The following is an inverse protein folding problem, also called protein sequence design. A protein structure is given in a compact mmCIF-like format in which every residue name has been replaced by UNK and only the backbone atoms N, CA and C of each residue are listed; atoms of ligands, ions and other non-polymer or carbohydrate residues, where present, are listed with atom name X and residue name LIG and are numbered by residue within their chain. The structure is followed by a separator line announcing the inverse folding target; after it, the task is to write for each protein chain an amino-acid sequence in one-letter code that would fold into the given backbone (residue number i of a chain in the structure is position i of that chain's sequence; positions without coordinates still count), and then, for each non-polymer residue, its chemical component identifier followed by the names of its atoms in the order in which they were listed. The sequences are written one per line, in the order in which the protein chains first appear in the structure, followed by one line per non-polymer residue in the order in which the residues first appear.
data_IF_937572431910
#
_entry.id   IF_937572431910
#
_cell.length_a   1.000
_cell.length_b   1.000
_cell.length_c   1.000
_cell.angle_alpha   90.00
_cell.angle_beta   90.00
_cell.angle_gamma   90.00
#
_symmetry.space_group_name_H-M   'P 1'
#
loop_
_entity.id
_entity.type
_entity.pdbx_description
1 polymer ?
#
# COMPACT_ATOMS: atom_id res chain seq x y z
N UNK A 1 -9.29 29.30 -14.70
CA UNK A 1 -9.06 28.30 -12.71
C UNK A 1 -7.77 27.90 -12.41
N UNK A 2 -7.40 28.08 -10.98
CA UNK A 2 -6.51 27.41 -10.65
C UNK A 2 -6.54 25.71 -10.70
N UNK A 3 -5.73 25.07 -11.22
CA UNK A 3 -5.91 23.99 -10.92
C UNK A 3 -5.66 23.22 -9.34
N UNK A 4 -6.44 22.86 -8.43
CA UNK A 4 -6.79 22.31 -7.30
C UNK A 4 -6.59 20.79 -7.09
N UNK A 5 -5.39 20.13 -6.29
CA UNK A 5 -5.76 18.61 -5.98
C UNK A 5 -6.71 18.29 -5.30
N UNK A 6 -7.16 17.19 -5.58
CA UNK A 6 -8.50 16.21 -4.98
C UNK A 6 -7.35 16.15 -3.87
N UNK A 7 -8.32 16.28 -2.75
CA UNK A 7 -7.82 15.52 -1.15
C UNK A 7 -7.85 14.50 -1.18
N UNK A 8 -6.95 13.84 -0.44
CA UNK A 8 -6.90 12.17 0.14
C UNK A 8 -8.45 11.91 0.53
N UNK A 9 -8.98 12.53 1.39
CA UNK A 9 -10.41 12.06 1.62
C UNK A 9 -11.14 11.94 0.50
N UNK A 10 -11.33 12.74 -0.17
CA UNK A 10 -11.99 12.27 -1.61
C UNK A 10 -11.46 11.76 -2.74
N UNK A 11 -10.29 11.28 -2.52
CA UNK A 11 -9.56 10.22 -3.38
C UNK A 11 -9.86 8.91 -3.36
N UNK A 12 -10.30 8.81 -1.67
CA UNK A 12 -10.56 7.81 -0.63
C UNK A 12 -11.84 7.10 -0.81
N UNK A 13 -12.66 8.10 -0.91
CA UNK A 13 -14.30 8.09 -0.88
C UNK A 13 -14.34 7.49 -2.51
N UNK A 14 -14.20 8.19 -3.54
CA UNK A 14 -14.07 7.89 -4.59
C UNK A 14 -13.51 6.70 -5.30
N UNK A 15 -12.52 6.41 -4.36
CA UNK A 15 -11.97 4.67 -4.72
C UNK A 15 -12.88 3.72 -3.83
N UNK A 16 -13.46 3.99 -2.86
CA UNK A 16 -14.19 3.09 -1.84
C UNK A 16 -15.59 3.15 -2.87
N UNK A 17 -16.02 3.81 -2.97
CA UNK A 17 -16.94 3.98 -4.20
C UNK A 17 -16.97 3.33 -5.32
N UNK A 18 -15.97 3.38 -6.37
CA UNK A 18 -15.55 2.35 -7.50
C UNK A 18 -15.23 0.78 -6.94
N UNK A 19 -14.54 0.70 -6.02
CA UNK A 19 -14.54 -1.03 -5.37
C UNK A 19 -15.48 -1.40 -5.17
N UNK A 20 -16.62 -0.65 -4.20
CA UNK A 20 -17.77 -1.30 -4.13
C UNK A 20 -18.74 -2.00 -5.45
N UNK A 21 -18.78 -0.96 -6.17
CA UNK A 21 -19.76 -0.88 -7.25
C UNK A 21 -18.94 -1.95 -8.47
N UNK A 22 -17.97 -2.24 -8.70
CA UNK A 22 -17.06 -2.77 -9.41
C UNK A 22 -16.58 -4.34 -9.56
N UNK A 23 -16.52 -4.82 -8.05
CA UNK A 23 -16.12 -6.22 -7.88
C UNK A 23 -17.36 -7.22 -7.77
N UNK A 24 -18.95 -6.36 -7.56
CA UNK A 24 -20.13 -7.15 -8.26
C UNK A 24 -20.34 -7.68 -9.48
N UNK A 25 -20.04 -6.98 -9.95
CA UNK A 25 -19.38 -7.11 -11.94
C UNK A 25 -18.66 -8.62 -12.16
N UNK A 26 -17.73 -8.85 -11.34
CA UNK A 26 -16.35 -9.74 -11.64
C UNK A 26 -17.04 -11.22 -11.52
N UNK A 27 -17.59 -11.32 -10.51
CA UNK A 27 -17.96 -12.72 -10.44
C UNK A 27 -19.62 -13.33 -10.34
N UNK A 28 -20.09 -14.05 -10.64
CA UNK A 28 -21.19 -14.81 -10.34
C UNK A 28 -21.84 -15.73 -8.95
N UNK A 29 -20.52 -16.16 -8.68
CA UNK A 29 -20.49 -16.73 -7.14
C UNK A 29 -20.64 -16.02 -6.26
N UNK A 30 -21.97 -16.71 -5.51
CA UNK A 30 -22.46 -15.12 -4.46
C UNK A 30 -21.61 -15.06 -3.21
N UNK A 31 -20.89 -16.41 -2.63
CA UNK A 31 -20.31 -16.73 -1.38
C UNK A 31 -19.05 -15.90 -1.48
N UNK A 32 -18.55 -16.57 -2.65
CA UNK A 32 -16.92 -15.57 -3.45
C UNK A 32 -17.30 -13.93 -3.55
N UNK A 33 -17.86 -13.88 -3.94
CA UNK A 33 -18.55 -12.56 -4.37
C UNK A 33 -18.41 -11.86 -2.85
N UNK A 34 -19.40 -12.23 -1.63
CA UNK A 34 -19.60 -11.91 -0.50
C UNK A 34 -18.42 -12.16 0.08
N UNK A 35 -17.43 -12.82 -0.01
CA UNK A 35 -16.18 -13.01 0.69
C UNK A 35 -15.19 -12.32 0.40
N UNK A 36 -15.24 -11.80 -1.01
CA UNK A 36 -13.96 -10.55 -1.48
C UNK A 36 -14.87 -9.41 -1.14
N UNK A 37 -15.44 -8.90 -0.90
CA UNK A 37 -16.43 -7.51 -0.73
C UNK A 37 -16.39 -7.57 0.55
N UNK A 38 -16.93 -8.61 1.59
CA UNK A 38 -16.71 -8.14 2.76
C UNK A 38 -15.18 -7.63 3.11
N UNK A 39 -14.28 -8.14 2.79
CA UNK A 39 -12.73 -7.68 3.17
C UNK A 39 -12.79 -6.30 2.39
N UNK A 40 -12.97 -5.91 1.53
CA UNK A 40 -12.65 -4.58 0.41
C UNK A 40 -13.44 -3.97 1.20
N UNK A 41 -14.77 -4.29 1.33
CA UNK A 41 -15.94 -2.73 1.80
C UNK A 41 -15.43 -2.47 3.73
N UNK A 42 -14.44 -3.89 4.65
CA UNK A 42 -14.37 -3.46 5.65
C UNK A 42 -13.32 -1.79 5.85
N UNK A 43 -13.12 -1.10 4.61
CA UNK A 43 -12.44 0.48 5.05
C UNK A 43 -11.11 -0.09 4.82
N UNK A 44 -10.37 1.26 5.25
CA UNK A 44 -9.09 1.36 4.76
C UNK A 44 -8.63 2.72 4.65
N UNK A 45 -7.28 3.22 5.13
CA UNK A 45 -6.64 4.38 4.33
C UNK A 45 -6.76 4.64 2.59
N UNK A 46 -7.04 3.74 2.36
CA UNK A 46 -6.44 3.48 0.43
C UNK A 46 -5.66 4.34 0.14
N UNK A 47 -4.35 4.11 0.80
CA UNK A 47 -3.52 5.12 0.73
C UNK A 47 -2.60 4.51 -0.91
N UNK A 48 -2.33 3.43 -1.28
CA UNK A 48 -1.61 3.32 -2.18
C UNK A 48 -2.40 3.46 -3.52
N UNK A 49 -4.09 3.05 -3.72
CA UNK A 49 -4.40 3.85 -5.05
C UNK A 49 -4.53 5.38 -4.91
N UNK A 50 -4.44 5.48 -3.20
CA UNK A 50 -4.60 7.39 -3.53
C UNK A 50 -2.88 7.93 -3.91
N UNK A 51 -1.92 7.32 -3.16
CA UNK A 51 -0.94 7.95 -3.58
C UNK A 51 -0.75 7.76 -5.23
N UNK A 52 -0.87 6.35 -5.70
CA UNK A 52 -1.20 6.67 -7.34
C UNK A 52 -1.25 7.36 -7.79
N UNK A 53 -2.95 7.90 -7.76
CA UNK A 53 -3.87 8.73 -8.81
C UNK A 53 -3.18 10.16 -7.89
N UNK A 54 -2.44 10.65 -6.95
CA UNK A 54 -2.05 11.71 -6.71
C UNK A 54 -0.83 12.14 -7.48
N UNK A 55 0.05 11.29 -7.56
CA UNK A 55 1.33 11.29 -8.58
C UNK A 55 0.98 11.60 -10.43
N UNK A 56 -0.21 10.73 -10.76
CA UNK A 56 -0.92 11.06 -11.94
C UNK A 56 -1.64 12.84 -11.93
N UNK A 57 -2.35 12.62 -10.94
CA UNK A 57 -2.62 14.26 -11.02
C UNK A 57 -1.72 15.34 -10.90
N UNK A 58 -0.99 15.11 -9.68
CA UNK A 58 0.42 16.27 -9.89
C UNK A 58 1.53 16.22 -11.01
N UNK A 59 1.56 15.54 -11.87
CA UNK A 59 2.16 15.20 -13.32
C UNK A 59 1.14 15.66 -14.30
N UNK A 60 0.02 15.49 -14.33
CA UNK A 60 -0.30 15.65 -15.63
C UNK A 60 -1.84 17.59 -15.47
N UNK A 61 -1.65 18.06 -14.06
CA UNK A 61 -2.24 18.69 -13.64
C UNK A 61 -4.07 18.70 -14.66
N UNK A 62 -4.25 19.91 -15.10
CA UNK A 62 -5.55 20.36 -15.96
C UNK A 62 -5.76 19.34 -16.58
N UNK A 63 -5.08 18.20 -16.77
CA UNK A 63 -5.10 17.13 -17.94
C UNK A 63 -5.69 15.80 -17.29
N UNK A 64 -5.56 16.11 -16.03
CA UNK A 64 -5.88 15.02 -15.41
C UNK A 64 -7.70 14.22 -15.89
N UNK A 65 -8.03 12.85 -15.83
CA UNK A 65 -9.51 11.70 -15.78
C UNK A 65 -8.99 10.82 -15.08
N UNK A 66 -9.63 11.36 -14.12
CA UNK A 66 -9.80 10.23 -12.77
C UNK A 66 -10.07 9.17 -13.73
N UNK A 67 -11.25 8.81 -14.23
CA UNK A 67 -12.38 7.71 -14.41
C UNK A 67 -11.40 7.06 -15.33
N UNK A 68 -9.91 7.45 -16.14
CA UNK A 68 -9.53 6.95 -17.20
C UNK A 68 -8.26 6.00 -16.36
N UNK A 69 -7.90 6.13 -15.06
CA UNK A 69 -7.02 5.49 -14.08
C UNK A 69 -7.44 4.95 -13.02
N UNK A 70 -8.58 5.22 -12.50
CA UNK A 70 -9.52 4.50 -11.64
C UNK A 70 -9.19 3.29 -11.66
N UNK A 71 -10.00 2.47 -12.27
CA UNK A 71 -9.59 0.97 -11.94
C UNK A 71 -8.48 0.16 -12.17
N UNK A 72 -7.33 0.88 -12.92
CA UNK A 72 -5.32 0.64 -12.81
C UNK A 72 -5.18 1.05 -11.67
N UNK A 73 -5.19 1.86 -11.07
CA UNK A 73 -5.01 1.90 -9.58
C UNK A 73 -5.75 1.55 -8.33
N UNK A 74 -6.54 1.41 -8.70
CA UNK A 74 -8.07 0.65 -7.96
C UNK A 74 -7.15 -1.18 -7.33
N UNK A 75 -6.89 -1.40 -8.83
CA UNK A 75 -5.85 -2.80 -8.79
C UNK A 75 -4.94 -3.17 -7.65
N UNK A 76 -4.05 -2.11 -6.97
CA UNK A 76 -3.44 -2.13 -6.19
C UNK A 76 -4.03 -2.64 -4.88
N UNK A 77 -5.29 -1.72 -4.89
CA UNK A 77 -6.59 -2.15 -3.39
C UNK A 77 -6.65 -3.25 -3.32
N UNK A 78 -6.88 -4.38 -4.44
CA UNK A 78 -7.04 -5.64 -4.30
C UNK A 78 -6.34 -6.48 -3.97
N UNK A 79 -5.05 -6.13 -4.35
CA UNK A 79 -3.77 -7.04 -4.58
C UNK A 79 -3.37 -7.06 -2.59
N UNK A 80 -3.69 -5.64 -2.47
CA UNK A 80 -3.27 -5.59 -1.06
C UNK A 80 -4.46 -6.27 0.01
N UNK A 81 -5.51 -6.32 -0.58
CA UNK A 81 -7.05 -6.74 -0.02
C UNK A 81 -6.31 -8.32 0.35
N UNK A 82 -6.05 -8.70 -1.00
CA UNK A 82 -5.86 -10.27 -0.59
C UNK A 82 -4.73 -10.79 -0.16
N UNK A 83 -3.73 -9.66 -0.01
CA UNK A 83 -2.59 -9.98 1.23
C UNK A 83 -2.85 -10.09 2.62
N UNK A 84 -3.78 -9.49 2.57
CA UNK A 84 -4.19 -9.15 4.07
C UNK A 84 -5.04 -10.40 4.92
N UNK A 85 -5.94 -10.72 3.85
CA UNK A 85 -7.00 -11.85 3.87
C UNK A 85 -6.11 -13.28 4.41
N UNK A 86 -4.99 -13.44 3.40
CA UNK A 86 -3.94 -14.10 3.44
C UNK A 86 -2.99 -14.14 5.14
N UNK A 87 -3.07 -13.20 5.23
CA UNK A 87 -1.81 -13.02 6.28
C UNK A 87 -3.03 -13.21 7.90
N UNK A 88 -4.21 -13.19 7.89
CA UNK A 88 -4.82 -13.15 8.76
C UNK A 88 -5.16 -14.84 9.09
N UNK A 89 -4.97 -15.50 8.12
CA UNK A 89 -5.18 -16.81 8.17
C UNK A 89 -4.64 -17.57 9.41
N UNK A 90 -5.27 -18.67 10.07
CA UNK A 90 -4.67 -19.24 11.19
C UNK A 90 -3.15 -20.13 10.88
N UNK A 91 -2.69 -20.02 9.54
CA UNK A 91 -1.24 -20.99 8.81
C UNK A 91 -0.49 -19.40 9.33
N UNK A 92 -0.74 -18.55 9.08
CA UNK A 92 0.04 -17.05 9.70
C UNK A 92 -0.25 -16.48 10.86
N UNK A 93 -1.27 -15.21 10.70
CA UNK A 93 -0.68 -14.49 11.79
C UNK A 93 -2.11 -14.85 13.03
N UNK A 94 -2.73 -15.57 12.37
CA UNK A 94 -4.45 -16.25 12.92
C UNK A 94 -4.97 -15.11 13.67
N UNK A 95 -5.21 -13.68 13.54
CA UNK A 95 -5.73 -12.64 13.82
C UNK A 95 -7.51 -12.84 13.71
N UNK A 96 -8.06 -12.83 14.68
CA UNK A 96 -9.17 -12.69 14.91
C UNK A 96 -10.28 -11.78 14.00
N UNK A 97 -9.53 -10.49 14.56
CA UNK A 97 -10.06 -8.82 13.96
C UNK A 97 -9.19 -8.19 13.03
N UNK A 98 -9.70 -7.51 12.20
CA UNK A 98 -8.77 -6.71 10.96
C UNK A 98 -9.86 -5.66 11.07
N UNK A 99 -9.44 -4.53 11.40
CA UNK A 99 -10.17 -3.07 11.03
C UNK A 99 -11.25 -2.69 11.83
N UNK A 100 -11.42 -3.62 13.00
CA UNK A 100 -12.63 -3.96 14.51
C UNK A 100 -13.40 -4.58 14.02
N UNK A 101 -13.31 -5.44 12.59
CA UNK A 101 -14.47 -6.62 12.00
C UNK A 101 -13.93 -8.00 12.25
N UNK A 102 -14.42 -9.45 12.52
CA UNK A 102 -14.18 -10.54 12.05
C UNK A 102 -13.23 -10.50 10.79
N UNK A 103 -12.37 -11.43 10.49
CA UNK A 103 -11.03 -11.96 9.73
C UNK A 103 -12.05 -12.64 9.11
N UNK A 104 -11.46 -12.18 7.39
CA UNK A 104 -12.48 -13.57 6.44
C UNK A 104 -12.47 -15.03 6.94
N UNK A 105 -11.78 -15.64 7.15
CA UNK A 105 -11.52 -16.99 7.90
C UNK A 105 -12.45 -17.22 9.22
N UNK A 106 -12.17 -16.57 10.00
CA UNK A 106 -13.37 -16.65 11.43
C UNK A 106 -14.81 -16.08 10.76
N UNK A 107 -15.46 -15.38 9.38
CA UNK A 107 -16.80 -14.98 9.19
C UNK A 107 -17.28 -16.24 7.83
N UNK A 108 -15.93 -16.52 6.97
CA UNK A 108 -16.75 -17.48 6.13
C UNK A 108 -15.65 -18.85 5.85
N UNK A 109 -14.75 -19.27 7.19
CA UNK A 109 -14.01 -19.98 7.16
C UNK A 109 -12.78 -20.14 6.06
N UNK A 110 -11.67 -20.80 6.81
CA UNK A 110 -10.81 -21.04 5.83
C UNK A 110 -10.55 -21.08 4.25
N UNK A 111 -11.50 -22.08 4.14
CA UNK A 111 -11.23 -22.57 2.37
C UNK A 111 -11.20 -21.30 1.56
N UNK A 112 -12.72 -20.86 2.47
CA UNK A 112 -13.26 -19.65 1.73
C UNK A 112 -13.08 -18.34 1.67
N UNK A 113 -11.88 -18.05 3.06
CA UNK A 113 -11.31 -16.65 2.71
C UNK A 113 -9.84 -17.07 1.71
N UNK A 114 -8.99 -18.35 1.87
CA UNK A 114 -8.29 -18.51 0.87
C UNK A 114 -8.90 -18.11 -0.67
N UNK A 115 -9.50 -18.78 -1.04
CA UNK A 115 -10.43 -18.64 -2.56
C UNK A 115 -10.86 -17.09 -2.64
N UNK A 116 -11.04 -16.32 -1.73
CA UNK A 116 -11.87 -14.66 -1.63
C UNK A 116 -10.22 -13.72 -1.73
N UNK A 117 -8.93 -14.46 -1.36
CA UNK A 117 -7.52 -14.06 -1.04
C UNK A 117 -7.08 -14.50 -2.79
N UNK A 118 -7.04 -15.47 -3.31
CA UNK A 118 -6.85 -15.79 -4.73
C UNK A 118 -7.86 -15.23 -5.79
N UNK A 119 -9.27 -14.91 -5.49
CA UNK A 119 -9.99 -14.07 -6.49
C UNK A 119 -9.36 -12.67 -6.50
N UNK A 120 -9.41 -12.48 -5.70
CA UNK A 120 -9.23 -10.62 -5.23
C UNK A 120 -7.33 -10.81 -5.96
N UNK A 121 -6.22 -11.32 -5.74
CA UNK A 121 -5.16 -11.44 -6.82
C UNK A 121 -4.91 -11.36 -7.91
N UNK A 122 -5.74 -12.35 -8.52
CA UNK A 122 -5.93 -12.60 -10.12
C UNK A 122 -6.76 -11.87 -10.51
N UNK A 123 -7.68 -10.87 -10.35
CA UNK A 123 -9.07 -10.18 -10.99
C UNK A 123 -8.32 -8.65 -10.24
N UNK A 124 -7.25 -8.39 -9.55
CA UNK A 124 -5.97 -7.38 -9.63
C UNK A 124 -5.56 -7.23 -11.19
N UNK A 125 -4.99 -8.25 -11.65
CA UNK A 125 -4.39 -8.30 -12.71
C UNK A 125 -5.20 -8.33 -13.76
N UNK A 126 -6.56 -9.10 -14.06
CA UNK A 126 -7.09 -8.63 -14.87
C UNK A 126 -7.18 -7.09 -14.91
N UNK A 127 -7.82 -6.30 -13.85
CA UNK A 127 -7.80 -4.56 -14.44
C UNK A 127 -6.66 -4.12 -14.59
N UNK A 128 -5.71 -4.59 -14.46
CA UNK A 128 -4.50 -3.95 -14.94
C UNK A 128 -4.67 -4.29 -16.59
N UNK A 129 -5.75 -5.07 -17.13
CA UNK A 129 -5.16 -5.48 -18.57
C UNK A 129 -6.46 -5.02 -19.42
N UNK A 130 -7.40 -5.04 -18.52
CA UNK A 130 -9.07 -4.40 -18.85
C UNK A 130 -9.63 -3.29 -18.37
N UNK A 131 -8.36 -1.83 -18.71
CA UNK A 131 -8.88 -0.94 -18.85
C UNK A 131 -8.62 0.34 -19.72
N UNK A 132 -8.57 1.24 -20.09
CA UNK A 132 -8.55 2.24 -21.08
C UNK A 132 -7.11 2.51 -21.38
N UNK A 133 -5.65 2.14 -20.55
CA UNK A 133 -4.40 2.70 -21.27
C UNK A 133 -4.04 2.22 -22.25
N UNK A 134 -3.11 2.62 -22.48
CA UNK A 134 -2.39 2.03 -23.60
C UNK A 134 -1.35 0.37 -23.68
N UNK A 135 -1.45 -0.24 -24.67
CA UNK A 135 -0.86 -1.30 -24.02
C UNK A 135 0.32 -1.56 -23.84
N UNK A 136 1.36 -0.56 -23.87
CA UNK A 136 2.58 -0.18 -23.73
C UNK A 136 2.53 -0.38 -21.74
N UNK A 137 1.35 0.93 -21.48
CA UNK A 137 1.52 1.21 -19.97
C UNK A 137 0.88 -0.17 -18.95
N UNK A 138 -0.27 -0.56 -19.56
CA UNK A 138 -0.78 -1.72 -19.32
C UNK A 138 0.38 -3.12 -19.21
N UNK A 139 1.19 -3.68 -19.99
CA UNK A 139 1.84 -4.13 -20.38
C UNK A 139 3.35 -3.95 -18.59
N UNK A 140 3.58 -2.64 -18.66
CA UNK A 140 4.18 -2.17 -18.08
C UNK A 140 3.88 -2.16 -16.57
N UNK A 141 2.45 -2.21 -15.66
CA UNK A 141 1.95 -1.95 -15.06
C UNK A 141 1.90 -3.51 -14.57
N UNK A 142 1.47 -4.23 -15.53
CA UNK A 142 1.72 -5.63 -15.14
C UNK A 142 2.70 -6.25 -14.35
N UNK A 143 4.07 -6.43 -15.37
CA UNK A 143 5.18 -6.72 -15.16
C UNK A 143 5.64 -6.19 -13.90
N UNK A 144 5.63 -4.58 -13.68
CA UNK A 144 5.97 -4.10 -12.36
C UNK A 144 5.38 -4.55 -11.19
N UNK A 145 3.74 -4.72 -11.60
CA UNK A 145 2.98 -5.20 -9.70
C UNK A 145 3.44 -6.80 -9.40
N UNK A 146 3.94 -7.34 -11.16
CA UNK A 146 4.10 -9.06 -10.37
C UNK A 146 5.47 -8.98 -9.72
N UNK A 147 6.53 -8.03 -10.04
CA UNK A 147 7.69 -7.98 -9.29
C UNK A 147 7.51 -7.19 -8.04
N UNK A 148 6.78 -6.30 -7.89
CA UNK A 148 7.13 -6.04 -6.14
C UNK A 148 5.96 -6.40 -5.74
N UNK A 149 5.24 -7.61 -6.16
CA UNK A 149 4.13 -8.10 -4.87
C UNK A 149 4.62 -9.42 -5.02
N UNK A 150 5.33 -10.23 -6.14
CA UNK A 150 5.73 -11.43 -6.36
C UNK A 150 6.77 -11.75 -5.25
N UNK A 151 7.95 -13.37 -5.69
CA UNK A 151 8.80 -13.70 -4.78
C UNK A 151 10.03 -12.62 -5.14
N UNK A 152 10.09 -11.59 -5.57
CA UNK A 152 10.97 -10.67 -5.57
C UNK A 152 10.80 -9.41 -4.52
N UNK A 153 9.70 -9.41 -4.26
CA UNK A 153 9.00 -8.13 -3.17
C UNK A 153 8.34 -8.86 -2.14
N UNK A 154 7.08 -8.40 -1.91
CA UNK A 154 6.03 -8.06 -0.42
C UNK A 154 6.00 -9.92 -0.25
N UNK A 155 5.64 -11.01 -1.09
CA UNK A 155 5.86 -12.73 -0.72
C UNK A 155 7.20 -12.91 -0.17
N UNK A 156 8.20 -12.39 -0.83
CA UNK A 156 9.67 -12.45 -0.32
C UNK A 156 10.10 -11.86 1.14
N UNK A 157 9.55 -10.51 1.51
CA UNK A 157 9.29 -9.95 2.82
C UNK A 157 8.36 -10.72 3.65
N UNK A 158 7.52 -10.98 3.47
CA UNK A 158 6.94 -12.51 3.68
C UNK A 158 7.29 -13.25 4.89
N UNK A 159 8.05 -14.25 3.71
CA UNK A 159 9.28 -15.02 4.26
C UNK A 159 10.21 -14.38 5.24
N UNK A 160 10.65 -13.84 4.91
CA UNK A 160 11.69 -12.91 5.77
C UNK A 160 10.86 -12.73 7.38
N UNK A 161 10.01 -12.16 7.11
CA UNK A 161 9.18 -12.17 8.31
C UNK A 161 9.00 -13.02 9.38
N UNK A 162 8.38 -14.25 8.75
CA UNK A 162 7.48 -15.65 9.27
C UNK A 162 9.43 -16.53 9.54
N UNK A 163 10.16 -16.31 9.00
CA UNK A 163 11.30 -16.94 8.95
C UNK A 163 12.48 -16.79 10.14
N UNK A 164 12.04 -15.37 10.72
CA UNK A 164 12.81 -14.69 11.51
C UNK A 164 12.25 -14.19 13.03
N UNK A 165 10.70 -14.90 13.01
CA UNK A 165 9.82 -14.73 14.94
C UNK A 165 10.67 -15.31 15.42
N UNK A 166 11.31 -14.63 16.76
CA UNK A 166 11.85 -15.28 17.70
C UNK A 166 13.26 -14.82 17.59
N UNK A 167 14.08 -14.25 16.38
CA UNK A 167 15.24 -14.21 16.16
C UNK A 167 15.60 -12.86 15.66
N UNK A 168 16.47 -12.14 16.42
CA UNK A 168 17.29 -10.70 16.02
C UNK A 168 17.48 -10.03 14.67
N UNK A 169 17.14 -9.28 14.16
CA UNK A 169 17.74 -8.75 12.65
C UNK A 169 18.74 -7.66 13.28
N UNK A 170 19.59 -7.76 12.49
CA UNK A 170 20.33 -6.81 12.19
C UNK A 170 19.27 -5.31 11.21
N UNK A 171 19.93 -3.96 11.78
CA UNK A 171 19.42 -3.10 10.82
C UNK A 171 19.35 -3.08 9.74
N UNK A 172 20.27 -3.26 8.54
CA UNK A 172 20.08 -3.31 7.30
C UNK A 172 19.09 -4.87 6.87
N UNK A 173 19.09 -6.02 7.42
CA UNK A 173 18.54 -7.04 7.30
C UNK A 173 16.38 -6.95 8.20
N UNK A 174 16.53 -5.95 8.91
CA UNK A 174 15.01 -5.21 9.48
C UNK A 174 14.72 -4.16 8.30
N UNK A 175 15.27 -3.32 7.66
CA UNK A 175 15.67 -2.67 6.85
C UNK A 175 14.95 -3.37 5.61
N UNK A 176 15.37 -4.24 5.15
CA UNK A 176 15.37 -4.97 3.52
C UNK A 176 13.76 -5.65 3.92
N UNK A 177 13.32 -6.23 5.33
CA UNK A 177 12.34 -7.16 5.55
C UNK A 177 10.82 -5.94 5.31
N UNK A 178 10.90 -4.71 5.67
CA UNK A 178 10.35 -4.12 5.46
C UNK A 178 10.59 -3.10 4.53
N UNK A 179 11.16 -2.75 3.97
CA UNK A 179 11.37 -2.23 1.89
C UNK A 179 10.82 -3.22 1.21
N UNK A 180 10.96 -4.77 1.73
CA UNK A 180 9.95 -5.67 0.56
C UNK A 180 8.39 -5.75 1.18
N UNK A 181 8.39 -6.29 2.45
CA UNK A 181 6.98 -6.77 3.00
C UNK A 181 5.69 -5.50 2.63
N UNK A 182 6.27 -4.44 3.18
CA UNK A 182 5.53 -3.25 2.81
C UNK A 182 5.36 -1.88 1.87
N UNK A 183 7.48 -1.88 1.74
CA UNK A 183 7.45 -0.66 0.65
C UNK A 183 7.06 -1.19 -0.23
N UNK A 184 7.54 -2.30 -0.91
CA UNK A 184 7.22 -2.63 -2.46
C UNK A 184 5.79 -2.36 -2.82
N UNK A 185 5.20 -2.44 -2.29
CA UNK A 185 4.03 -2.01 -2.73
C UNK A 185 3.49 -0.40 -2.61
N UNK A 186 4.63 0.43 -2.21
CA UNK A 186 4.14 1.57 -2.17
C UNK A 186 4.84 2.17 -3.02
N UNK A 187 6.49 1.82 -3.63
CA UNK A 187 7.38 2.10 -4.74
C UNK A 187 6.77 1.57 -5.46
N UNK A 188 5.67 0.57 -6.15
CA UNK A 188 4.74 0.08 -7.38
C UNK A 188 3.94 1.21 -7.15
N UNK A 189 2.88 1.90 -6.02
CA UNK A 189 2.28 2.52 -6.40
C UNK A 189 2.40 4.12 -7.03
N UNK A 190 3.93 4.98 -6.36
CA UNK A 190 3.89 6.06 -7.32
C UNK A 190 4.60 5.73 -8.37
N UNK A 191 5.68 4.02 -8.71
CA UNK A 191 5.86 4.12 -9.91
C UNK A 191 4.65 3.83 -10.74
N UNK A 192 3.63 3.07 -10.60
CA UNK A 192 2.31 2.80 -11.24
C UNK A 192 1.98 4.33 -11.82
N UNK A 193 1.95 5.07 -10.73
CA UNK A 193 1.64 6.96 -11.11
C UNK A 193 2.11 7.57 -12.61
N UNK A 194 3.55 7.02 -12.07
CA UNK A 194 4.68 7.66 -13.04
C UNK A 194 4.15 6.82 -14.53
N UNK A 195 3.95 5.62 -14.67
CA UNK A 195 3.38 4.40 -15.78
C UNK A 195 2.38 5.74 -16.30
N UNK A 196 1.31 5.41 -16.06
CA UNK A 196 -0.07 5.95 -16.13
C UNK A 196 -0.04 7.66 -16.72
N UNK A 197 0.67 8.23 -15.79
CA UNK A 197 1.12 9.50 -16.76
C UNK A 197 2.19 9.74 -18.00
N UNK A 198 2.87 8.87 -18.00
CA UNK A 198 4.22 8.82 -19.38
C UNK A 198 4.98 9.79 -18.70
N UNK A 199 5.46 9.38 -17.31
CA UNK A 199 6.72 10.25 -16.74
C UNK A 199 8.13 9.58 -17.91
N UNK A 200 9.17 10.39 -17.68
CA UNK A 200 10.41 9.99 -18.28
C UNK A 200 11.20 9.17 -17.39
N UNK A 201 12.23 8.43 -17.68
CA UNK A 201 12.68 7.84 -17.24
C UNK A 201 13.64 8.67 -16.13
N UNK A 202 14.02 9.49 -16.19
CA UNK A 202 14.68 10.19 -14.36
C UNK A 202 13.59 10.85 -13.52
N UNK A 203 12.16 10.99 -13.87
CA UNK A 203 10.98 11.36 -13.14
C UNK A 203 10.72 9.87 -12.62
N UNK A 204 10.53 8.92 -13.39
CA UNK A 204 10.09 7.34 -12.63
C UNK A 204 11.85 7.09 -11.52
N UNK A 205 12.22 7.62 -11.90
CA UNK A 205 13.56 6.82 -10.91
C UNK A 205 13.36 7.72 -9.76
N UNK A 206 12.97 9.20 -9.46
CA UNK A 206 12.59 10.16 -8.22
C UNK A 206 11.49 9.67 -7.70
N UNK A 207 10.08 9.11 -8.76
CA UNK A 207 8.98 8.55 -8.08
C UNK A 207 9.05 7.36 -7.47
N UNK A 208 10.46 6.52 -8.11
CA UNK A 208 10.28 4.84 -7.21
C UNK A 208 11.38 5.31 -5.99
N UNK A 209 12.63 6.63 -5.83
CA UNK A 209 13.11 6.72 -4.37
C UNK A 209 12.09 7.32 -3.88
N UNK A 210 11.06 8.22 -3.85
CA UNK A 210 10.38 8.91 -3.16
C UNK A 210 9.10 7.66 -2.11
N UNK A 211 8.74 6.74 -3.26
CA UNK A 211 8.07 5.59 -2.99
C UNK A 211 8.69 4.82 -1.64
N UNK A 212 9.93 4.51 -2.11
CA UNK A 212 10.60 3.69 -1.37
C UNK A 212 11.18 4.68 0.05
N UNK A 213 11.61 6.13 0.32
CA UNK A 213 11.19 6.48 1.36
C UNK A 213 10.42 6.44 2.32
N UNK A 214 8.86 6.82 1.10
CA UNK A 214 7.95 7.13 2.23
C UNK A 214 7.13 5.54 2.36
N UNK A 215 7.14 4.32 2.05
CA UNK A 215 6.97 3.32 2.36
C UNK A 215 7.72 2.96 3.58
N UNK A 216 8.98 3.11 3.47
CA UNK A 216 10.14 2.72 4.57
C UNK A 216 9.58 3.70 6.07
N UNK A 217 9.45 5.00 5.87
CA UNK A 217 8.61 6.23 6.82
C UNK A 217 7.48 5.23 7.14
N UNK A 218 6.82 4.53 6.37
CA UNK A 218 5.06 4.25 6.84
C UNK A 218 5.24 3.16 7.55
N UNK A 219 6.30 2.09 7.17
CA UNK A 219 6.67 0.71 8.83
C UNK A 219 7.40 1.24 9.61
N UNK A 220 8.09 2.32 9.86
CA UNK A 220 8.68 2.75 11.04
C UNK A 220 7.69 3.62 12.02
N UNK A 221 6.81 4.20 11.31
CA UNK A 221 5.33 4.91 12.18
C UNK A 221 4.90 3.56 12.58
N UNK A 222 4.50 2.99 11.39
CA UNK A 222 3.61 2.04 12.34
C UNK A 222 3.98 1.13 13.62
N UNK A 223 4.92 0.63 13.35
CA UNK A 223 6.19 -0.08 14.50
C UNK A 223 5.59 1.14 15.62
N UNK A 224 6.51 2.26 15.89
CA UNK A 224 6.33 3.36 16.45
C UNK A 224 4.80 3.57 17.15
N UNK A 225 3.92 3.57 16.42
CA UNK A 225 2.57 3.78 16.60
C UNK A 225 1.84 2.42 17.72
N UNK A 226 2.66 1.12 17.02
CA UNK A 226 2.02 -0.36 17.83
C UNK A 226 3.01 0.19 19.42
N UNK A 227 3.83 0.82 19.58
CA UNK A 227 4.78 0.77 21.36
C UNK A 227 3.93 1.65 21.79
N UNK A 228 3.39 3.11 21.04
CA UNK A 228 3.28 4.47 21.72
C UNK A 228 1.77 4.74 21.73
N UNK A 229 1.04 4.40 20.67
CA UNK A 229 -0.73 4.05 21.09
C UNK A 229 -1.68 3.56 21.45
N UNK A 230 -2.93 3.86 21.70
CA UNK A 230 -4.16 2.84 22.37
C UNK A 230 -4.32 2.11 21.01
N UNK A 231 -5.27 0.71 21.82
CA UNK A 231 -6.14 0.15 20.72
C UNK A 231 -7.18 1.14 19.84
N UNK A 232 -7.61 2.07 20.48
CA UNK A 232 -8.77 3.31 20.28
C UNK A 232 -7.97 4.00 19.18
N UNK A 233 -6.65 4.54 18.99
CA UNK A 233 -6.33 5.23 17.87
C UNK A 233 -6.27 4.51 17.28
N UNK A 234 -5.62 3.41 17.25
CA UNK A 234 -4.80 2.24 15.93
C UNK A 234 -5.98 1.42 15.46
N UNK A 235 -6.72 1.18 15.84
CA UNK A 235 -7.86 0.37 14.95
C UNK A 235 -7.44 -1.20 15.18
N UNK A 236 -6.71 -1.62 15.18
CA UNK A 236 -6.06 -3.03 15.81
C UNK A 236 -5.65 -2.75 17.53
N UNK A 237 -5.37 -4.32 17.55
CA UNK A 237 -4.61 -4.79 19.03
C UNK A 237 -3.38 -3.82 19.19
N UNK A 238 -2.86 -2.97 19.75
CA UNK A 238 -1.27 -2.68 20.14
C UNK A 238 -0.62 -3.57 20.74
N UNK A 239 0.49 -3.39 20.68
CA UNK A 239 1.83 -3.94 21.74
C UNK A 239 2.08 -5.61 21.08
N UNK A 240 1.36 -5.46 20.10
CA UNK A 240 1.27 -7.15 19.03
C UNK A 240 2.36 -7.89 19.03
N UNK A 241 3.71 -6.47 18.51
CA UNK A 241 4.88 -6.92 17.57
C UNK A 241 5.69 -7.38 19.12
N UNK A 242 5.29 -7.33 20.09
CA UNK A 242 5.86 -7.71 21.11
C UNK A 242 5.81 -8.72 22.09
N UNK A 243 4.29 -9.23 21.73
CA UNK A 243 3.78 -10.93 21.63
C UNK A 243 4.34 -11.82 20.83
N UNK A 244 4.29 -11.13 19.55
CA UNK A 244 4.72 -12.02 18.24
C UNK A 244 6.29 -12.18 18.37
N UNK A 245 7.16 -11.27 19.32
CA UNK A 245 8.74 -11.03 18.96
C UNK A 245 8.96 -10.82 17.65
N UNK A 246 8.39 -9.82 17.56
CA UNK A 246 8.76 -9.25 16.04
C UNK A 246 9.75 -8.02 15.93
N UNK A 247 10.29 -8.44 14.78
CA UNK A 247 11.42 -7.59 14.83
C UNK A 247 10.64 -6.30 14.44
N UNK A 248 11.28 -5.22 15.25
CA UNK A 248 10.30 -3.64 14.97
C UNK A 248 11.67 -2.49 15.30
N UNK A 249 11.85 -0.99 14.74
CA UNK A 249 12.28 -0.29 14.62
C UNK A 249 13.08 0.22 16.41
N UNK A 250 11.39 0.02 16.96
CA UNK A 250 11.74 0.50 18.37
C UNK A 250 12.61 -0.41 19.31
N UNK A 251 12.12 -1.78 18.87
CA UNK A 251 13.17 -3.18 19.29
C UNK A 251 14.94 -2.93 19.38
N UNK A 252 14.98 -2.37 17.99
CA UNK A 252 16.33 -1.94 18.15
C UNK A 252 17.13 -0.66 18.44
N UNK A 253 16.09 0.28 17.99
CA UNK A 253 16.80 1.86 18.36
C UNK A 253 15.95 2.65 19.76
N UNK A 254 14.88 1.99 20.46
CA UNK A 254 13.96 2.34 21.26
C UNK A 254 13.61 3.10 20.62
N UNK A 255 12.37 4.36 21.49
CA UNK A 255 11.32 5.21 20.96
C UNK A 255 12.10 6.06 20.17
N UNK A 256 13.15 6.72 21.12
CA UNK A 256 13.97 7.97 20.28
C UNK A 256 14.73 7.86 19.60
N UNK A 257 15.09 6.53 19.36
CA UNK A 257 16.52 6.43 18.48
C UNK A 257 15.09 5.95 16.62
N UNK A 258 14.66 5.55 16.74
CA UNK A 258 12.98 5.33 15.48
C UNK A 258 12.12 6.44 15.49
N UNK A 259 12.18 7.35 16.10
CA UNK A 259 11.81 8.96 15.36
C UNK A 259 12.77 9.12 15.11
N UNK A 260 14.26 9.59 15.42
CA UNK A 260 14.87 9.82 14.87
C UNK A 260 15.40 9.35 13.16
N UNK A 261 15.46 7.99 13.03
CA UNK A 261 14.96 7.06 12.06
C UNK A 261 13.63 7.73 11.27
N UNK A 262 12.94 7.69 11.68
CA UNK A 262 11.35 8.22 11.19
C UNK A 262 11.77 9.75 10.26
N UNK A 263 12.15 10.72 11.03
CA UNK A 263 12.55 12.28 10.55
C UNK A 263 13.53 12.09 9.35
N UNK A 264 14.52 11.34 9.61
CA UNK A 264 15.45 11.57 8.35
C UNK A 264 15.17 10.88 7.03
N UNK A 265 14.51 9.49 7.21
CA UNK A 265 13.96 9.50 6.22
C UNK A 265 12.27 9.80 5.39
N UNK A 266 11.91 10.55 6.02
CA UNK A 266 11.29 11.52 5.98
C UNK A 266 11.62 12.89 5.40
N UNK A 267 12.91 13.50 5.68
CA UNK A 267 13.47 14.08 4.97
C UNK A 267 13.95 13.74 3.92
N UNK A 268 14.64 12.70 3.22
CA UNK A 268 14.58 12.12 2.24
C UNK A 268 13.78 12.27 1.39
N UNK A 269 12.36 11.66 1.76
CA UNK A 269 11.48 11.52 0.89
C UNK A 269 10.95 13.18 0.83
N UNK A 270 11.66 13.93 1.35
CA UNK A 270 11.10 15.61 0.78
C UNK A 270 12.00 15.97 -0.32
N UNK A 271 13.30 15.10 -0.02
CA UNK A 271 14.36 15.93 -0.96
C UNK A 271 14.31 15.17 -2.13
N UNK A 272 13.60 13.71 -2.23
CA UNK A 272 12.89 13.48 -3.87
C UNK A 272 12.50 14.42 -4.46
N UNK A 273 10.95 14.62 -3.81
CA UNK A 273 10.15 15.67 -4.19
C UNK A 273 10.65 16.81 -4.59
N UNK A 274 11.54 17.43 -3.93
CA UNK A 274 12.46 18.50 -4.25
C UNK A 274 13.23 18.59 -6.13
N UNK A 275 13.83 17.70 -5.88
CA UNK A 275 14.71 17.05 -7.13
C UNK A 275 13.43 16.71 -8.51
N UNK A 276 12.24 16.38 -7.70
CA UNK A 276 11.39 16.00 -8.87
C UNK A 276 10.92 17.30 -9.24
N UNK A 277 10.54 18.23 -8.19
CA UNK A 277 9.49 19.82 -9.00
C UNK A 277 10.55 20.15 -9.70
N UNK A 278 11.60 19.77 -9.53
CA UNK A 278 12.99 20.80 -10.88
C UNK A 278 12.78 19.99 -12.10
N UNK A 279 12.26 18.77 -12.23
CA UNK A 279 12.06 18.48 -13.77
C UNK A 279 10.58 18.23 -13.98
N UNK A 280 9.44 18.20 -13.67
CA UNK A 280 8.20 17.58 -13.63
C UNK A 280 7.34 19.06 -13.47
N UNK A 281 5.60 18.99 -13.63
CA UNK A 281 4.68 19.64 -13.16
C UNK A 281 4.74 19.43 -12.03
N UNK A 282 5.05 18.43 -10.63
CA UNK A 282 4.88 18.32 -9.54
C UNK A 282 5.32 19.80 -8.46
N UNK A 283 4.55 19.66 -7.59
CA UNK A 283 4.78 20.59 -6.61
C UNK A 283 5.40 19.79 -5.45
N UNK A 284 6.47 20.35 -4.62
CA UNK A 284 6.59 19.70 -3.15
C UNK A 284 5.57 19.50 -2.23
N UNK A 285 5.12 20.56 -2.79
CA UNK A 285 3.35 20.18 -1.44
C UNK A 285 2.32 19.49 -1.99
N UNK A 286 2.97 19.31 -3.17
CA UNK A 286 1.33 18.41 -3.70
C UNK A 286 1.29 16.97 -2.83
N UNK A 287 2.16 16.36 -1.89
CA UNK A 287 2.58 15.79 -0.86
C UNK A 287 2.00 16.09 0.34
N UNK A 288 2.35 17.12 0.68
CA UNK A 288 1.62 17.75 1.84
C UNK A 288 1.06 16.84 3.26
N UNK A 289 -0.28 16.43 2.16
CA UNK A 289 -1.15 15.64 3.01
C UNK A 289 -0.85 14.47 3.53
N UNK A 290 -0.26 13.48 2.28
CA UNK A 290 0.80 12.10 2.10
C UNK A 290 1.61 12.20 3.42
N UNK A 291 2.47 13.59 3.55
CA UNK A 291 3.35 13.67 4.64
C UNK A 291 3.00 14.06 6.08
N UNK A 292 1.97 14.65 5.74
CA UNK A 292 1.27 14.47 7.20
C UNK A 292 0.66 13.51 7.78
N UNK A 293 0.25 12.72 7.26
CA UNK A 293 0.41 10.99 7.94
C UNK A 293 1.12 11.03 9.10
N UNK A 294 2.21 11.02 8.88
CA UNK A 294 4.10 11.04 10.15
C UNK A 294 3.75 12.49 11.25
N UNK A 295 2.86 12.15 12.08
CA UNK A 295 2.71 13.01 13.31
C UNK A 295 4.02 12.42 14.46
N UNK A 296 5.34 13.59 14.02
CA UNK A 296 6.33 12.93 15.17
C UNK A 296 6.31 14.51 16.46
#
# INVERSE_FOLDING_TARGET
MTFELTTIDELQQTIDDFLSRSIEADTDQTLLHSAMQYSVAAGGKRLRPALTLRVIQALQRDNFDLEKYLKAASALELLHTYSLIHDDLPAMDNDDLRRGIPTNHKKFGDAIAILAGDGLLTLAFQWLVDNPLNDQATRNLTLQLSHYAGPAGMVAGQVIDISNEGSQLTYPELQNLHLKKTGALIEYATQAGGIMAGATAEQQALLLSFGRHYGLAFQIYDDLMDQTSTTEQMGKAVHKDAVEEKNTYPGLFGIDGTKDKLSAVIKDAKADLEKLSAISPIKKTDFDDFLAYFKI
#
